data_IF_768030743182
#
_entry.id   IF_768030743182
#
_cell.length_a   1.000
_cell.length_b   1.000
_cell.length_c   1.000
_cell.angle_alpha   90.00
_cell.angle_beta   90.00
_cell.angle_gamma   90.00
#
_symmetry.space_group_name_H-M   'P 1'
#
loop_
_entity.id
_entity.type
_entity.pdbx_description
1 polymer ?
#
# COMPACT_ATOMS: atom_id res chain seq x y z
N UNK A 1 -20.15 -2.71 -4.27
CA UNK A 1 -19.15 -3.13 -5.54
C UNK A 1 -17.55 -2.59 -5.25
N UNK A 2 -17.53 -1.02 -3.87
CA UNK A 2 -16.44 -0.72 -4.06
C UNK A 2 -14.83 -1.31 -2.96
N UNK A 3 -15.42 -2.00 -2.21
CA UNK A 3 -14.96 -2.32 -1.02
C UNK A 3 -13.65 -3.44 -1.88
N UNK A 4 -13.82 -4.22 -2.97
CA UNK A 4 -12.75 -5.23 -3.53
C UNK A 4 -12.10 -4.50 -4.59
N UNK A 5 -12.72 -3.63 -5.53
CA UNK A 5 -11.63 -2.82 -5.67
C UNK A 5 -10.53 -1.90 -5.41
N UNK A 6 -11.07 -1.19 -3.98
CA UNK A 6 -9.86 -0.78 -2.77
C UNK A 6 -9.02 -1.79 -2.56
N UNK A 7 -9.48 -2.99 -2.06
CA UNK A 7 -8.63 -3.82 -1.89
C UNK A 7 -8.15 -4.52 -2.97
N UNK A 8 -8.27 -4.36 -4.15
CA UNK A 8 -7.33 -4.84 -5.13
C UNK A 8 -6.69 -4.25 -5.48
N UNK A 9 -6.78 -2.68 -5.46
CA UNK A 9 -5.56 -1.75 -5.26
C UNK A 9 -4.66 -2.18 -4.31
N UNK A 10 -4.85 -1.90 -3.19
CA UNK A 10 -4.48 -2.34 -2.55
C UNK A 10 -3.51 -3.44 -2.24
N UNK A 11 -3.91 -4.23 -2.99
CA UNK A 11 -3.01 -5.72 -3.07
C UNK A 11 -1.96 -5.75 -4.18
N UNK A 12 -2.50 -4.77 -5.35
CA UNK A 12 -1.18 -4.69 -6.32
C UNK A 12 -0.07 -3.87 -6.14
N UNK A 13 -0.07 -2.77 -5.27
CA UNK A 13 0.92 -2.08 -4.38
C UNK A 13 1.35 -2.34 -3.42
N UNK A 14 1.05 -3.64 -2.96
CA UNK A 14 1.93 -4.57 -2.10
C UNK A 14 2.68 -5.93 -2.76
N UNK A 15 2.37 -5.63 -3.92
CA UNK A 15 3.30 -7.06 -4.67
C UNK A 15 4.81 -5.80 -4.71
N UNK A 16 4.75 -4.68 -5.08
CA UNK A 16 6.12 -3.78 -5.41
C UNK A 16 6.74 -3.75 -3.68
N UNK A 17 5.92 -3.63 -2.98
CA UNK A 17 6.99 -3.77 -1.60
C UNK A 17 7.61 -5.14 -1.18
N UNK A 18 6.91 -5.93 -1.27
CA UNK A 18 7.17 -7.43 -1.78
C UNK A 18 8.60 -8.07 -2.11
N UNK A 19 9.08 -7.80 -2.79
CA UNK A 19 10.09 -7.53 -3.16
C UNK A 19 11.21 -6.31 -2.50
N UNK A 20 11.05 -5.30 -2.36
CA UNK A 20 11.82 -4.31 -1.55
C UNK A 20 12.21 -4.91 -0.03
N UNK A 21 11.34 -5.26 0.85
CA UNK A 21 11.01 -6.02 2.23
C UNK A 21 12.38 -6.98 2.10
N UNK A 22 12.88 -7.72 0.95
CA UNK A 22 13.92 -8.51 1.20
C UNK A 22 15.11 -7.87 1.06
N UNK A 23 15.04 -6.52 1.00
CA UNK A 23 16.22 -6.30 0.82
C UNK A 23 16.59 -4.88 1.84
N UNK A 24 15.38 -4.68 2.50
CA UNK A 24 15.74 -3.71 3.87
C UNK A 24 14.54 -3.36 4.34
N UNK A 25 14.30 -3.07 5.06
CA UNK A 25 12.86 -2.77 5.96
C UNK A 25 12.39 -1.38 5.44
N UNK A 26 11.20 -2.04 4.28
CA UNK A 26 10.03 -0.54 4.50
C UNK A 26 10.02 0.76 4.84
N UNK A 27 10.42 1.58 4.28
CA UNK A 27 10.09 2.86 5.04
C UNK A 27 8.61 3.71 4.51
N UNK A 28 8.38 4.93 5.41
CA UNK A 28 7.73 5.68 4.69
C UNK A 28 7.85 5.87 3.03
N UNK A 29 8.50 6.53 3.03
CA UNK A 29 9.17 6.74 1.34
C UNK A 29 8.33 5.72 0.02
N UNK A 30 9.00 4.53 0.64
CA UNK A 30 8.54 3.54 0.06
C UNK A 30 6.86 3.07 -0.14
N UNK A 31 6.44 2.28 0.85
CA UNK A 31 5.10 2.87 1.14
C UNK A 31 4.42 4.09 0.18
N UNK A 32 4.31 5.42 0.47
CA UNK A 32 4.47 6.59 -0.49
C UNK A 32 4.44 6.24 -1.75
N UNK A 33 5.45 5.51 -2.53
CA UNK A 33 6.32 5.29 -4.22
C UNK A 33 4.92 4.14 -4.62
N UNK A 34 5.17 3.47 -3.49
CA UNK A 34 4.22 1.79 -3.85
C UNK A 34 2.46 2.90 -4.35
N UNK A 35 2.13 3.24 -3.68
CA UNK A 35 0.84 4.18 -3.42
C UNK A 35 0.71 4.84 -4.82
N UNK A 36 1.89 6.23 -5.73
CA UNK A 36 2.13 7.08 -6.20
C UNK A 36 2.01 6.29 -7.39
N UNK A 37 2.91 4.90 -7.75
CA UNK A 37 3.08 4.41 -8.39
C UNK A 37 2.04 3.33 -9.22
N UNK A 38 1.65 2.46 -8.19
CA UNK A 38 0.18 1.39 -8.32
C UNK A 38 -0.79 2.09 -8.23
N UNK A 39 -1.12 2.25 -7.03
CA UNK A 39 -2.72 2.82 -6.49
C UNK A 39 -3.53 4.02 -6.95
N UNK A 40 -2.52 5.52 -6.77
CA UNK A 40 -3.20 6.61 -7.56
C UNK A 40 -3.11 6.71 -8.36
N UNK A 41 -2.85 5.87 -9.68
CA UNK A 41 -3.50 5.85 -11.18
C UNK A 41 -4.90 5.41 -11.57
N UNK A 42 -4.89 4.34 -10.28
CA UNK A 42 -5.92 3.57 -10.44
C UNK A 42 -7.19 4.05 -9.90
N UNK A 43 -6.79 4.23 -9.00
CA UNK A 43 -7.77 5.38 -8.12
C UNK A 43 -8.35 6.43 -8.75
N UNK A 44 -7.46 7.63 -9.85
CA UNK A 44 -7.94 8.22 -10.95
C UNK A 44 -8.75 7.28 -11.92
N UNK A 45 -8.95 6.80 -11.91
CA UNK A 45 -9.54 5.91 -13.54
C UNK A 45 -11.10 5.44 -12.60
N UNK A 46 -11.53 5.54 -11.70
CA UNK A 46 -12.68 5.37 -10.84
C UNK A 46 -13.45 6.55 -10.98
N UNK A 47 -13.48 7.67 -11.13
CA UNK A 47 -14.39 8.79 -11.77
C UNK A 47 -15.21 9.48 -10.57
N UNK A 48 -14.03 9.15 -9.66
CA UNK A 48 -15.30 9.18 -8.19
C UNK A 48 -14.96 10.77 -8.02
N UNK A 49 -15.83 11.15 -6.94
CA UNK A 49 -15.80 13.35 -6.52
C UNK A 49 -14.48 13.12 -5.79
N UNK A 50 -13.92 14.73 -5.73
CA UNK A 50 -12.40 14.91 -5.10
C UNK A 50 -12.58 14.28 -3.46
N UNK A 51 -13.47 14.31 -2.61
CA UNK A 51 -13.78 13.81 -1.73
C UNK A 51 -14.17 12.65 -1.53
N UNK A 52 -14.48 12.02 -2.29
CA UNK A 52 -14.49 10.38 -2.42
C UNK A 52 -13.32 9.66 -3.13
N UNK A 53 -12.94 10.25 -3.72
CA UNK A 53 -11.38 10.10 -4.36
C UNK A 53 -10.36 9.97 -2.73
N UNK A 54 -9.96 11.56 -2.34
CA UNK A 54 -9.40 11.33 -0.97
C UNK A 54 -9.60 10.63 0.06
N UNK A 55 -10.60 10.00 0.36
CA UNK A 55 -11.33 8.65 1.46
C UNK A 55 -10.75 7.47 1.00
N UNK A 56 -10.78 7.27 -0.39
CA UNK A 56 -10.37 6.01 -1.06
C UNK A 56 -8.61 5.63 -0.81
N UNK A 57 -8.22 7.29 -1.16
CA UNK A 57 -6.64 7.23 -1.26
C UNK A 57 -6.12 6.97 0.10
N UNK A 58 -6.96 7.68 1.50
CA UNK A 58 -6.41 7.72 2.95
C UNK A 58 -6.52 6.29 3.00
N UNK A 59 -7.48 5.63 2.82
CA UNK A 59 -8.13 4.04 3.02
C UNK A 59 -6.92 2.93 2.41
N UNK A 60 -6.32 3.22 1.36
CA UNK A 60 -5.53 2.26 0.76
C UNK A 60 -4.11 2.66 1.33
N UNK A 61 -3.76 4.06 1.37
CA UNK A 61 -2.56 4.36 2.01
C UNK A 61 -2.37 4.00 3.65
N UNK A 62 -3.56 3.51 4.70
CA UNK A 62 -4.15 2.98 6.13
C UNK A 62 -3.10 1.38 5.63
N UNK A 63 -3.94 0.80 4.57
CA UNK A 63 -3.66 -0.17 4.29
C UNK A 63 -2.21 -0.77 3.76
N UNK A 64 -1.52 -0.21 2.95
CA UNK A 64 -0.02 0.26 2.41
C UNK A 64 0.18 -0.14 3.68
N UNK A 65 0.72 1.24 4.52
CA UNK A 65 1.18 1.20 6.09
C UNK A 65 1.28 0.34 6.92
N UNK A 66 -0.05 -0.44 7.39
CA UNK A 66 -0.06 -1.75 8.34
C UNK A 66 0.19 -2.71 7.63
N UNK A 67 0.36 -3.07 6.31
CA UNK A 67 1.02 -3.87 5.62
C UNK A 67 2.59 -4.24 5.47
N UNK A 68 2.59 -2.78 5.50
CA UNK A 68 4.23 -2.69 5.73
C UNK A 68 4.73 -3.04 7.01
N UNK A 69 4.14 -2.47 7.83
CA UNK A 69 4.83 -2.97 9.25
C UNK A 69 4.89 -4.10 9.56
N UNK A 70 3.90 -4.89 9.27
CA UNK A 70 3.78 -6.73 9.53
C UNK A 70 4.95 -7.32 8.48
N UNK A 71 5.18 -6.75 7.50
CA UNK A 71 6.26 -7.14 6.66
C UNK A 71 7.37 -7.34 7.49
N UNK A 72 7.73 -5.78 7.81
CA UNK A 72 8.68 -5.50 8.54
C UNK A 72 9.14 -6.74 9.69
N UNK A 73 7.85 -6.83 10.48
CA UNK A 73 7.90 -7.85 11.53
C UNK A 73 8.52 -8.84 10.91
N UNK A 74 7.61 -9.71 10.07
CA UNK A 74 7.89 -10.76 9.50
C UNK A 74 9.64 -11.40 8.89
N UNK A 75 9.77 -9.96 8.41
CA UNK A 75 11.17 -10.06 7.66
C UNK A 75 12.37 -10.12 8.25
N UNK A 76 12.55 -8.82 9.14
CA UNK A 76 13.77 -8.28 10.02
C UNK A 76 13.12 -8.40 11.41
N UNK A 77 12.21 -8.83 12.11
CA UNK A 77 12.19 -8.75 13.58
C UNK A 77 12.02 -10.42 13.59
N UNK A 78 12.02 -11.46 12.74
CA UNK A 78 12.33 -12.52 13.26
C UNK A 78 14.07 -12.90 13.39
N UNK A 79 14.65 -12.29 13.57
CA UNK A 79 16.19 -12.60 13.42
C UNK A 79 16.70 -11.98 14.44
N UNK A 80 15.79 -11.19 15.32
CA UNK A 80 16.08 -10.69 16.87
C UNK A 80 16.05 -10.95 18.17
N UNK A 81 16.24 -12.50 18.19
CA UNK A 81 15.98 -12.85 19.74
C UNK A 81 17.41 -14.03 19.25
#
# INVERSE_FOLDING_TARGET
MEENEVDWIAAKAWEFLGDKVKDAPLTKKEVEMAFDVFARPRVLRLGLSEFERRQVEDRIMAKLEERAKQMNLEYWKKEGL
#
